data_IF_626612085676
#
_entry.id   IF_626612085676
#
_cell.length_a   1.000
_cell.length_b   1.000
_cell.length_c   1.000
_cell.angle_alpha   90.00
_cell.angle_beta   90.00
_cell.angle_gamma   90.00
#
_symmetry.space_group_name_H-M   'P 1'
#
loop_
_entity.id
_entity.type
_entity.pdbx_description
1 polymer ?
#
# COMPACT_ATOMS: atom_id res chain seq x y z
N UNK A 1 4.23 10.82 -17.37
CA UNK A 1 4.97 11.65 -15.97
C UNK A 1 4.24 11.49 -15.10
N UNK A 2 4.57 10.44 -13.83
CA UNK A 2 3.76 9.60 -13.15
C UNK A 2 4.42 9.84 -11.12
N UNK A 3 6.14 10.61 -11.18
CA UNK A 3 6.28 10.31 -10.27
C UNK A 3 5.99 11.27 -9.38
N UNK A 4 5.20 12.35 -10.01
CA UNK A 4 4.70 13.72 -9.35
C UNK A 4 3.38 13.60 -8.35
N UNK A 5 2.64 12.86 -8.46
CA UNK A 5 0.89 13.17 -7.37
C UNK A 5 1.61 11.67 -6.42
N UNK A 6 2.36 10.63 -6.48
CA UNK A 6 2.78 10.01 -5.44
C UNK A 6 3.31 10.14 -4.62
N UNK A 7 4.54 11.50 -5.12
CA UNK A 7 5.80 12.30 -4.48
C UNK A 7 4.72 12.89 -3.99
N UNK A 8 3.90 14.14 -4.11
CA UNK A 8 2.78 14.63 -3.87
C UNK A 8 2.33 14.05 -2.20
N UNK A 9 2.11 12.47 -2.15
CA UNK A 9 1.60 11.91 -1.07
C UNK A 9 2.54 11.79 -0.22
N UNK A 10 4.13 11.43 -0.86
CA UNK A 10 4.94 11.51 0.44
C UNK A 10 5.69 9.88 0.08
N UNK A 11 5.25 9.27 -1.20
CA UNK A 11 4.80 7.96 -1.93
C UNK A 11 6.21 7.94 -3.13
N UNK A 12 7.35 8.04 -2.48
CA UNK A 12 8.50 7.59 -3.34
C UNK A 12 8.41 6.11 -3.82
N UNK A 13 7.60 5.71 -4.59
CA UNK A 13 7.53 4.18 -5.09
C UNK A 13 7.63 4.44 -6.60
N UNK A 14 8.66 3.92 -6.99
CA UNK A 14 9.08 3.69 -8.51
C UNK A 14 8.26 2.20 -8.35
N UNK A 15 6.90 2.50 -9.35
CA UNK A 15 6.04 1.27 -9.46
C UNK A 15 6.59 0.44 -11.04
N UNK A 16 7.71 0.93 -11.20
CA UNK A 16 8.27 0.40 -12.64
C UNK A 16 9.29 -1.05 -12.33
N UNK A 17 9.82 0.04 -10.76
CA UNK A 17 11.29 -1.21 -9.97
C UNK A 17 10.29 -2.42 -9.89
N UNK A 18 11.28 -3.65 -10.34
CA UNK A 18 10.98 -4.97 -10.72
C UNK A 18 10.70 -5.39 -9.38
N UNK A 19 11.49 -5.20 -8.45
CA UNK A 19 11.80 -5.75 -6.71
C UNK A 19 12.02 -4.58 -6.04
N UNK A 20 10.35 -4.57 -5.62
CA UNK A 20 10.30 -3.63 -4.45
C UNK A 20 10.32 -4.46 -2.64
N UNK A 21 11.08 -3.82 -2.00
CA UNK A 21 11.15 -4.71 -0.87
C UNK A 21 10.00 -4.29 -0.19
N UNK A 22 9.41 -5.49 0.47
CA UNK A 22 8.40 -5.21 1.49
C UNK A 22 8.74 -4.14 2.68
N UNK A 23 9.61 -3.73 2.76
CA UNK A 23 10.10 -2.76 3.93
C UNK A 23 9.66 -1.44 3.23
N UNK A 24 10.29 -1.28 1.93
CA UNK A 24 9.36 0.22 1.49
C UNK A 24 8.22 0.46 0.88
N UNK A 25 7.25 -0.42 1.16
CA UNK A 25 5.83 -1.06 0.50
C UNK A 25 5.05 -0.28 1.84
N UNK A 26 5.88 -1.22 2.85
CA UNK A 26 5.13 -0.84 4.14
C UNK A 26 5.28 0.74 5.06
N UNK A 27 6.65 1.16 4.72
CA UNK A 27 6.88 2.83 4.86
C UNK A 27 6.14 3.39 4.32
N UNK A 28 6.15 2.95 2.82
CA UNK A 28 5.20 4.20 1.90
C UNK A 28 3.88 4.32 2.78
N UNK A 29 3.65 3.45 2.95
CA UNK A 29 1.86 3.40 3.23
C UNK A 29 1.71 3.77 4.60
N UNK A 30 2.94 3.64 5.60
CA UNK A 30 2.86 4.62 7.33
C UNK A 30 3.00 5.75 6.89
N UNK A 31 3.95 6.22 6.29
CA UNK A 31 4.04 7.66 5.83
C UNK A 31 2.57 8.27 5.17
N UNK A 32 2.23 7.74 4.14
CA UNK A 32 0.61 8.25 3.76
C UNK A 32 -0.05 8.06 4.69
N UNK A 33 -0.21 7.23 5.78
CA UNK A 33 -1.52 7.25 6.93
C UNK A 33 -1.15 8.24 8.42
N UNK A 34 0.57 8.24 8.43
CA UNK A 34 0.94 9.80 9.46
C UNK A 34 0.33 10.68 8.57
N UNK A 35 0.75 11.60 7.37
CA UNK A 35 0.58 12.42 6.65
C UNK A 35 -1.39 12.57 6.65
N UNK A 36 -2.26 11.52 6.76
CA UNK A 36 -3.59 12.15 6.78
C UNK A 36 -3.98 11.80 8.19
N UNK A 37 -3.27 11.91 9.23
CA UNK A 37 -3.90 12.18 10.60
C UNK A 37 -4.63 10.36 11.25
N UNK A 38 -4.32 9.39 10.26
CA UNK A 38 -4.62 7.90 10.80
C UNK A 38 -3.93 7.42 12.17
N UNK A 39 -4.98 7.35 13.25
CA UNK A 39 -4.33 7.15 14.28
C UNK A 39 -3.08 5.17 14.52
N UNK A 40 -2.38 5.38 15.50
CA UNK A 40 -1.39 4.08 15.64
C UNK A 40 -2.28 2.95 15.46
N UNK A 41 -3.43 2.64 15.55
CA UNK A 41 -4.01 1.02 15.34
C UNK A 41 -3.92 1.22 14.10
N UNK A 42 -4.12 1.86 12.99
CA UNK A 42 -4.68 1.68 12.13
C UNK A 42 -2.77 1.72 11.10
N UNK A 43 -1.85 2.18 11.49
CA UNK A 43 -0.44 2.02 11.28
C UNK A 43 0.12 0.23 12.10
N UNK A 44 0.04 -0.40 12.90
CA UNK A 44 0.19 -1.61 13.92
C UNK A 44 -0.38 -2.57 12.64
N UNK A 45 -1.79 -2.52 11.75
CA UNK A 45 -2.19 -3.13 10.75
C UNK A 45 -1.80 -2.70 9.44
N UNK A 46 -1.38 -2.15 9.28
CA UNK A 46 -0.55 -2.07 7.68
C UNK A 46 0.72 -2.89 7.45
N UNK A 47 1.43 -3.24 9.16
CA UNK A 47 2.08 -4.11 9.33
C UNK A 47 1.74 -5.82 9.04
N UNK A 48 0.57 -5.37 9.59
CA UNK A 48 0.39 -7.50 9.44
C UNK A 48 -0.46 -7.55 8.26
N UNK A 49 -0.69 -6.62 7.90
CA UNK A 49 -1.94 -6.85 6.12
C UNK A 49 -0.92 -6.89 5.05
N UNK A 50 0.26 -6.07 5.15
CA UNK A 50 1.59 -5.87 4.16
C UNK A 50 2.56 -7.14 4.12
N UNK A 51 2.43 -7.78 5.45
CA UNK A 51 3.07 -9.01 5.36
C UNK A 51 2.55 -10.25 5.00
N UNK A 52 1.36 -10.24 5.43
CA UNK A 52 0.67 -11.64 4.78
C UNK A 52 0.54 -10.67 3.27
N UNK A 53 0.46 -10.05 3.18
CA UNK A 53 -0.59 -9.90 1.32
C UNK A 53 1.56 -10.18 0.86
N UNK A 54 2.16 -9.75 1.19
CA UNK A 54 3.61 -10.33 0.47
C UNK A 54 3.92 -11.73 0.69
N UNK A 55 3.59 -12.49 1.41
CA UNK A 55 3.65 -13.81 1.84
C UNK A 55 2.73 -14.55 1.04
N UNK A 56 1.43 -14.31 0.62
CA UNK A 56 0.14 -14.87 -0.08
C UNK A 56 0.72 -14.32 -1.70
N UNK A 57 1.82 -13.37 -1.52
CA UNK A 57 1.84 -12.94 -3.30
C UNK A 57 2.81 -13.62 -4.20
N UNK A 58 2.28 -14.80 -5.06
CA UNK A 58 3.42 -15.22 -5.85
C UNK A 58 4.46 -14.83 -6.65
N UNK A 59 4.52 -14.05 -6.94
CA UNK A 59 5.38 -12.60 -7.26
C UNK A 59 6.26 -12.02 -6.90
N UNK A 60 5.44 -11.67 -5.57
CA UNK A 60 6.19 -10.51 -4.69
C UNK A 60 6.44 -9.16 -5.29
N UNK A 61 5.88 -8.90 -6.57
CA UNK A 61 5.92 -7.31 -7.21
C UNK A 61 4.73 -6.76 -6.43
N UNK A 62 5.27 -5.15 -6.52
CA UNK A 62 3.98 -3.99 -5.97
C UNK A 62 2.60 -4.22 -6.26
N UNK A 63 2.59 -4.63 -7.66
CA UNK A 63 0.79 -4.31 -7.60
C UNK A 63 -0.09 -6.22 -7.50
N UNK A 64 0.85 -7.11 -7.33
CA UNK A 64 0.40 -8.57 -6.99
C UNK A 64 0.58 -8.24 -5.55
N UNK A 65 1.02 -7.81 -4.55
CA UNK A 65 0.73 -7.70 -3.09
C UNK A 65 -0.12 -6.88 -2.44
N UNK A 66 -0.28 -5.55 -3.29
CA UNK A 66 -1.15 -4.47 -3.40
C UNK A 66 -2.55 -5.00 -3.87
N UNK A 67 -2.57 -5.85 -4.46
CA UNK A 67 -4.06 -6.88 -5.11
C UNK A 67 -4.00 -7.42 -3.61
N UNK A 68 -3.51 -8.16 -3.12
CA UNK A 68 -4.00 -9.46 -1.91
C UNK A 68 -4.09 -8.73 -0.90
N UNK A 69 -3.13 -7.05 -0.49
CA UNK A 69 -3.24 -6.36 0.54
C UNK A 69 -5.16 -6.20 0.80
N UNK A 70 -5.81 -5.63 -0.97
CA UNK A 70 -6.90 -5.20 -0.89
C UNK A 70 -7.81 -6.21 -0.22
N UNK A 71 -7.55 -7.66 -0.68
CA UNK A 71 -8.52 -8.59 -0.73
C UNK A 71 -8.70 -8.89 0.88
N UNK A 72 -7.35 -8.63 1.27
CA UNK A 72 -7.71 -9.21 2.96
C UNK A 72 -8.50 -8.06 3.67
N UNK A 73 -7.73 -7.23 3.22
CA UNK A 73 -8.64 -5.68 4.02
C UNK A 73 -10.22 -5.61 3.30
N UNK A 74 -11.09 -5.88 2.36
CA UNK A 74 -12.37 -6.28 2.21
C UNK A 74 -13.25 -6.44 3.00
N UNK A 75 -13.08 -7.64 3.59
CA UNK A 75 -14.28 -8.12 4.01
C UNK A 75 -14.34 -7.69 5.76
N UNK A 76 -13.38 -6.72 5.99
CA UNK A 76 -13.51 -5.98 7.53
C UNK A 76 -13.97 -4.66 7.87
N UNK A 77 -14.49 -3.94 8.45
CA UNK A 77 -14.90 -3.03 8.51
C UNK A 77 -14.01 -2.00 9.47
N UNK A 78 -12.94 -2.82 10.04
CA UNK A 78 -12.19 -2.49 10.69
C UNK A 78 -11.11 -2.18 9.92
N UNK A 79 -10.68 -2.29 8.53
CA UNK A 79 -9.97 -2.15 7.50
C UNK A 79 -10.22 -1.19 6.51
N UNK A 80 -11.87 -0.46 7.04
CA UNK A 80 -12.12 0.02 5.53
C UNK A 80 -11.46 1.23 5.05
N UNK A 81 -10.56 2.19 5.70
CA UNK A 81 -9.55 3.40 5.98
C UNK A 81 -8.04 2.81 4.80
N UNK A 82 -7.73 1.49 5.60
CA UNK A 82 -6.57 0.58 4.22
C UNK A 82 -6.66 0.54 3.40
N UNK A 83 -7.94 -0.10 3.02
CA UNK A 83 -8.45 -0.85 2.24
C UNK A 83 -8.98 0.12 0.72
N UNK A 84 -9.07 1.69 1.12
CA UNK A 84 -9.84 2.51 0.50
C UNK A 84 -7.98 3.50 0.00
N UNK A 85 -6.86 3.37 0.49
CA UNK A 85 -5.70 3.82 0.60
C UNK A 85 -5.26 2.94 -0.41
N UNK A 86 -5.20 1.90 -0.21
CA UNK A 86 -4.61 1.05 -0.99
C UNK A 86 -5.61 0.89 -2.82
N UNK A 87 -6.29 1.61 -2.50
CA UNK A 87 -7.38 1.45 -3.71
C UNK A 87 -6.99 3.13 -4.75
N UNK A 88 -6.78 3.78 -3.31
CA UNK A 88 -5.92 4.85 -4.10
C UNK A 88 -5.06 4.83 -4.82
N UNK A 89 -3.77 4.26 -4.28
CA UNK A 89 -2.23 3.57 -4.31
C UNK A 89 -2.40 3.00 -5.91
N UNK A 90 -3.50 2.16 -5.99
CA UNK A 90 -3.68 0.98 -6.92
C UNK A 90 -4.12 2.02 -8.24
N UNK A 91 -5.16 2.92 -8.18
CA UNK A 91 -5.64 3.82 -9.35
C UNK A 91 -4.65 4.19 -10.14
N UNK A 92 -3.44 5.42 -8.98
CA UNK A 92 -3.26 6.10 -8.99
C UNK A 92 -1.58 5.52 -10.08
N UNK A 93 -1.39 4.35 -9.54
CA UNK A 93 -0.28 3.02 -10.24
C UNK A 93 -1.22 3.12 -12.01
N UNK A 94 -2.14 2.52 -11.74
CA UNK A 94 -2.91 2.16 -13.54
C UNK A 94 -2.99 3.80 -14.26
N UNK A 95 -3.22 4.67 -13.95
CA UNK A 95 -3.05 5.77 -14.21
C UNK A 95 -1.40 6.01 -15.05
N UNK A 96 -0.48 5.26 -14.79
CA UNK A 96 1.12 5.44 -15.31
C UNK A 96 1.54 4.81 -16.24
#
# INVERSE_FOLDING_TARGET
>A
MLPGKLAELGIHINVHQKDITKDQLIKSFKAIQLNQGLDSLALMKTDEIFNRAYENSPRKDFYTVLHEAQQLTRNSHMYSSLNHLIGIVLQLAKAS
#
